data_IF_464816696776
#
_entry.id   IF_464816696776
#
_cell.length_a   1.000
_cell.length_b   1.000
_cell.length_c   1.000
_cell.angle_alpha   90.00
_cell.angle_beta   90.00
_cell.angle_gamma   90.00
#
_symmetry.space_group_name_H-M   'P 1'
#
loop_
_entity.id
_entity.type
_entity.pdbx_description
1 polymer ?
#
# COMPACT_ATOMS: atom_id res chain seq x y z
N UNK A 1 4.31 10.19 -11.23
CA UNK A 1 3.16 11.16 -11.16
C UNK A 1 1.93 11.14 -11.99
N UNK A 2 2.34 11.19 -13.56
CA UNK A 2 0.82 10.93 -14.12
C UNK A 2 -0.11 10.28 -13.81
N UNK A 3 0.30 8.98 -13.22
CA UNK A 3 -0.74 7.59 -12.38
C UNK A 3 -1.70 8.73 -11.60
N UNK A 4 -1.46 9.09 -10.26
CA UNK A 4 -1.41 9.96 -9.08
C UNK A 4 -2.50 10.51 -9.52
N UNK A 5 -2.07 11.72 -10.01
CA UNK A 5 -2.56 13.09 -10.78
C UNK A 5 -3.62 12.66 -12.15
N UNK A 6 -4.27 11.50 -12.29
CA UNK A 6 -4.83 10.75 -13.26
C UNK A 6 -6.16 10.54 -11.57
N UNK A 7 -5.42 10.83 -10.63
CA UNK A 7 -7.05 10.71 -9.65
C UNK A 7 -6.70 8.74 -9.16
N UNK A 8 -5.87 8.29 -9.22
CA UNK A 8 -5.36 6.97 -8.53
C UNK A 8 -5.86 6.84 -7.15
N UNK A 9 -6.69 5.96 -6.39
CA UNK A 9 -7.07 5.63 -5.44
C UNK A 9 -6.33 5.23 -4.62
N UNK A 10 -4.71 4.88 -4.59
CA UNK A 10 -4.18 4.12 -3.85
C UNK A 10 -3.58 4.79 -2.99
N UNK A 11 -2.79 6.19 -3.40
CA UNK A 11 -2.19 6.75 -2.06
C UNK A 11 -3.09 7.23 -1.10
N UNK A 12 -4.19 7.13 -1.30
CA UNK A 12 -5.52 7.29 0.02
C UNK A 12 -5.59 6.42 0.99
N UNK A 13 -5.97 5.25 -0.09
CA UNK A 13 -6.23 3.81 0.56
C UNK A 13 -4.92 3.35 1.68
N UNK A 14 -3.85 3.12 0.80
CA UNK A 14 -2.29 3.43 1.85
C UNK A 14 -2.47 3.74 3.17
N UNK A 15 -2.56 5.62 2.35
CA UNK A 15 -2.87 6.56 3.93
C UNK A 15 -3.60 5.91 4.97
N UNK A 16 -4.84 5.17 4.71
CA UNK A 16 -6.19 4.83 5.41
C UNK A 16 -5.70 3.90 6.22
N UNK A 17 -5.31 2.70 5.56
CA UNK A 17 -4.79 1.97 6.29
C UNK A 17 -3.07 2.07 7.30
N UNK A 18 -2.50 2.75 6.85
CA UNK A 18 -0.94 3.18 8.27
C UNK A 18 -2.26 3.87 9.06
N UNK A 19 -2.85 4.76 8.87
CA UNK A 19 -3.75 5.30 9.89
C UNK A 19 -4.25 4.73 11.05
N UNK A 20 -4.77 3.66 10.52
CA UNK A 20 -5.85 2.55 10.89
C UNK A 20 -4.55 1.56 11.92
N UNK A 21 -3.66 1.40 11.40
CA UNK A 21 -2.51 0.51 12.54
C UNK A 21 -2.11 1.44 13.41
N UNK A 22 -1.68 2.75 13.10
CA UNK A 22 -1.26 3.70 13.90
C UNK A 22 -2.20 4.18 15.61
N UNK A 23 -3.29 3.64 15.14
CA UNK A 23 -4.43 4.00 15.62
C UNK A 23 -4.70 3.14 16.73
N UNK A 24 -4.26 1.59 16.17
CA UNK A 24 -3.99 0.32 16.52
C UNK A 24 -3.37 0.17 17.75
N UNK A 25 -2.43 1.11 17.58
CA UNK A 25 -0.87 1.00 18.43
C UNK A 25 -1.07 2.22 19.23
N UNK A 26 -1.72 3.20 19.54
CA UNK A 26 -2.49 3.74 20.58
C UNK A 26 -1.07 5.17 20.04
N UNK A 27 -0.79 5.24 18.46
CA UNK A 27 -0.08 6.55 17.92
C UNK A 27 1.22 6.44 18.87
N UNK A 28 1.72 5.20 19.43
CA UNK A 28 2.57 5.06 20.46
C UNK A 28 4.42 5.73 20.25
N UNK A 29 4.19 5.70 18.99
CA UNK A 29 6.18 6.36 18.32
C UNK A 29 5.33 7.10 17.04
N UNK A 30 6.38 7.65 16.65
CA UNK A 30 6.00 8.59 15.19
C UNK A 30 6.62 7.95 14.24
N UNK A 31 5.47 8.09 12.96
CA UNK A 31 5.40 7.98 11.81
C UNK A 31 5.69 8.47 10.91
N UNK A 32 6.27 8.13 9.64
CA UNK A 32 5.71 8.60 8.16
C UNK A 32 5.35 7.15 7.08
N UNK A 33 4.43 8.03 5.91
CA UNK A 33 4.51 7.22 4.98
C UNK A 33 5.49 7.65 3.91
N UNK A 34 5.86 6.83 3.56
CA UNK A 34 6.97 7.08 2.26
C UNK A 34 6.90 6.05 1.31
N UNK A 35 7.49 6.16 0.02
CA UNK A 35 7.08 5.19 -1.08
C UNK A 35 8.61 4.64 -1.77
N UNK A 36 8.41 3.41 -2.26
CA UNK A 36 10.08 2.82 -2.63
C UNK A 36 9.65 2.30 -4.01
N UNK A 37 10.80 1.33 -4.49
CA UNK A 37 10.58 1.08 -6.01
C UNK A 37 10.21 1.85 -7.11
N UNK A 38 10.49 3.59 -6.79
CA UNK A 38 10.92 4.05 -7.87
C UNK A 38 11.69 3.47 -9.29
N UNK A 39 11.00 3.49 -10.58
CA UNK A 39 12.07 2.86 -11.64
C UNK A 39 11.91 3.68 -12.77
N UNK A 40 13.30 4.37 -13.39
CA UNK A 40 13.19 5.32 -14.19
C UNK A 40 13.24 6.96 -13.99
N UNK A 41 13.40 7.94 -14.91
CA UNK A 41 13.61 8.80 -14.74
C UNK A 41 12.45 10.13 -14.63
N UNK A 42 11.44 9.41 -14.68
CA UNK A 42 9.87 9.93 -14.47
C UNK A 42 9.71 10.49 -13.57
N UNK A 43 8.85 11.70 -12.57
CA UNK A 43 8.20 12.07 -11.51
C UNK A 43 7.45 10.86 -11.01
N UNK A 44 7.70 10.55 -9.46
CA UNK A 44 6.94 9.62 -8.66
C UNK A 44 6.44 10.07 -7.44
N UNK A 45 5.31 9.28 -6.89
CA UNK A 45 5.17 9.81 -5.12
C UNK A 45 6.33 9.47 -4.58
N UNK A 46 6.51 10.57 -4.00
CA UNK A 46 7.53 10.47 -2.85
C UNK A 46 7.32 11.19 -1.28
N UNK A 47 7.56 11.11 -0.59
CA UNK A 47 9.47 10.94 -0.22
C UNK A 47 10.13 9.50 -0.90
N UNK A 48 11.02 9.45 -1.06
CA UNK A 48 11.46 7.82 -1.37
C UNK A 48 12.00 7.43 -0.08
N UNK A 49 11.70 6.20 0.33
CA UNK A 49 12.26 5.41 1.09
C UNK A 49 13.74 5.43 1.56
N UNK A 50 14.49 4.98 0.39
CA UNK A 50 16.13 5.11 0.73
C UNK A 50 16.51 6.53 0.94
N UNK A 51 15.99 7.71 0.14
CA UNK A 51 16.27 9.02 0.80
C UNK A 51 15.85 9.46 1.91
N UNK A 52 14.79 8.67 2.34
CA UNK A 52 14.43 9.21 3.63
C UNK A 52 14.77 8.72 5.30
N UNK A 53 15.54 7.26 4.92
CA UNK A 53 16.43 6.59 6.06
C UNK A 53 17.94 6.94 5.81
N UNK A 54 18.62 7.42 4.76
CA UNK A 54 19.94 8.34 4.77
C UNK A 54 19.69 9.65 5.13
N UNK A 55 18.71 10.40 5.11
CA UNK A 55 18.43 11.83 5.81
C UNK A 55 18.31 11.67 6.97
N UNK A 56 16.94 10.71 7.39
CA UNK A 56 17.21 10.47 8.92
C UNK A 56 18.48 9.96 9.95
N UNK A 57 19.06 9.24 9.23
CA UNK A 57 20.27 8.68 9.75
C UNK A 57 21.14 9.84 10.13
N UNK A 58 21.22 10.53 8.85
CA UNK A 58 22.42 11.83 8.65
C UNK A 58 21.84 12.63 9.81
N UNK A 59 20.60 13.17 10.03
CA UNK A 59 19.95 13.46 10.95
C UNK A 59 19.51 13.00 13.08
N UNK A 60 20.76 11.97 12.92
CA UNK A 60 20.91 10.96 13.89
C UNK A 60 19.92 10.58 14.53
N UNK A 61 18.32 10.02 14.05
CA UNK A 61 17.99 9.09 14.08
C UNK A 61 18.25 7.76 13.30
N UNK A 62 19.10 7.06 14.15
CA UNK A 62 19.15 5.83 14.02
C UNK A 62 18.58 4.35 14.28
N UNK A 63 17.81 4.99 14.91
CA UNK A 63 16.57 3.38 15.64
C UNK A 63 15.13 3.96 14.43
N UNK A 64 15.41 2.70 13.31
CA UNK A 64 13.84 3.04 12.34
C UNK A 64 13.09 1.39 12.21
N UNK A 65 12.25 1.91 11.91
CA UNK A 65 11.36 0.52 11.68
C UNK A 65 10.94 0.39 9.93
N UNK A 66 10.98 -0.51 8.95
CA UNK A 66 10.24 0.07 7.89
C UNK A 66 9.51 -1.25 8.05
N UNK A 67 8.33 -0.31 7.77
CA UNK A 67 6.84 -1.68 7.53
C UNK A 67 6.10 -1.54 5.71
N UNK A 68 6.49 -3.04 5.34
CA UNK A 68 6.02 -2.84 4.23
C UNK A 68 4.26 -3.03 4.27
N UNK A 69 3.73 -1.99 4.21
CA UNK A 69 2.43 -1.93 4.48
C UNK A 69 1.74 -1.83 3.21
N UNK A 70 2.08 -1.97 2.03
CA UNK A 70 1.15 -1.99 1.03
C UNK A 70 1.17 -3.75 0.09
N UNK A 71 2.23 -4.46 0.49
CA UNK A 71 2.30 -6.13 -0.09
C UNK A 71 2.20 -6.99 0.84
N UNK A 72 1.29 -7.96 0.88
CA UNK A 72 1.12 -8.80 1.51
C UNK A 72 2.58 -10.08 2.17
N UNK A 73 3.26 -10.12 1.12
CA UNK A 73 4.64 -11.36 1.50
C UNK A 73 5.99 -10.83 0.94
N UNK A 74 6.80 -11.64 1.64
CA UNK A 74 7.80 -11.52 0.84
C UNK A 74 8.24 -11.40 -0.78
N UNK A 75 8.88 -10.30 -1.11
CA UNK A 75 9.45 -10.44 -2.69
C UNK A 75 10.46 -9.38 -2.60
N UNK A 76 10.88 -9.39 -4.16
CA UNK A 76 12.24 -8.88 -4.08
C UNK A 76 12.13 -7.11 -3.34
N UNK A 77 11.16 -6.53 -3.10
CA UNK A 77 11.29 -5.30 -2.89
C UNK A 77 10.97 -4.81 -0.98
N UNK A 78 11.03 -6.75 -0.65
CA UNK A 78 11.13 -6.20 0.78
C UNK A 78 12.39 -7.44 0.97
N UNK A 79 13.11 -8.19 0.39
CA UNK A 79 14.05 -8.89 0.62
C UNK A 79 15.42 -8.45 0.21
N UNK A 80 15.17 -7.79 -0.87
CA UNK A 80 16.72 -7.35 -1.62
C UNK A 80 16.61 -5.77 -1.63
N UNK A 81 15.54 -4.94 -1.48
CA UNK A 81 15.74 -3.59 -1.87
C UNK A 81 15.23 -2.28 -0.15
N UNK A 82 14.55 -3.57 0.46
CA UNK A 82 15.20 -3.03 1.84
C UNK A 82 15.90 -3.58 3.00
N UNK A 83 16.04 -4.97 2.85
CA UNK A 83 17.19 -5.30 3.48
C UNK A 83 18.46 -5.47 3.33
N UNK A 84 18.61 -5.31 1.91
CA UNK A 84 20.35 -5.78 1.40
C UNK A 84 20.39 -4.61 1.09
N UNK A 85 20.12 -3.66 0.38
CA UNK A 85 19.91 -2.09 -0.22
C UNK A 85 19.84 -1.04 1.06
N UNK A 86 18.84 -0.73 1.21
CA UNK A 86 18.52 0.58 2.29
C UNK A 86 19.16 0.26 3.54
N UNK A 87 18.83 -1.21 4.21
CA UNK A 87 18.74 -1.25 5.88
C UNK A 87 20.29 -1.92 5.57
N UNK A 88 21.19 -2.15 4.64
CA UNK A 88 22.22 -3.42 4.62
C UNK A 88 23.28 -1.81 4.17
N UNK A 89 22.89 -0.80 3.48
CA UNK A 89 23.97 0.11 3.02
C UNK A 89 23.73 1.64 4.33
N UNK A 90 22.69 1.11 4.83
CA UNK A 90 22.46 2.44 5.87
C UNK A 90 23.62 3.24 6.87
N UNK A 91 24.52 1.97 7.42
CA UNK A 91 25.57 2.36 8.36
C UNK A 91 24.66 2.49 9.47
N UNK A 92 23.57 1.32 9.83
CA UNK A 92 23.10 1.34 10.61
C UNK A 92 22.11 0.47 10.93
N UNK A 93 22.85 -1.27 10.11
CA UNK A 93 22.22 -2.13 9.92
C UNK A 93 21.80 -2.87 11.98
N UNK A 94 22.32 -2.37 12.48
CA UNK A 94 21.94 -3.15 14.01
C UNK A 94 21.32 -2.15 14.72
N UNK A 95 20.64 -1.36 14.50
CA UNK A 95 19.43 -0.60 14.74
C UNK A 95 18.30 -0.11 13.80
N UNK A 96 17.91 -0.62 12.74
CA UNK A 96 17.27 -0.37 11.75
C UNK A 96 16.40 -1.54 11.02
N UNK A 97 15.29 -2.20 11.61
CA UNK A 97 14.69 -3.34 10.85
C UNK A 97 14.13 -2.94 10.40
N UNK A 98 13.04 -4.33 9.30
CA UNK A 98 12.03 -4.69 8.89
C UNK A 98 11.27 -5.36 9.64
N UNK A 99 9.93 -4.93 9.40
CA UNK A 99 8.90 -5.86 10.14
C UNK A 99 8.88 -7.39 9.40
N UNK A 100 8.20 -8.28 9.20
CA UNK A 100 7.99 -9.72 8.46
C UNK A 100 6.92 -9.19 7.73
N UNK A 101 6.70 -9.47 6.36
CA UNK A 101 5.67 -9.55 5.68
C UNK A 101 4.71 -10.17 6.48
N UNK A 102 3.55 -10.40 6.13
CA UNK A 102 2.07 -11.33 6.81
C UNK A 102 2.40 -12.58 6.41
N UNK A 103 3.22 -12.60 5.33
CA UNK A 103 3.28 -14.42 4.63
C UNK A 103 2.16 -15.06 5.33
N UNK A 104 2.51 -16.38 5.95
CA UNK A 104 1.46 -17.19 6.68
C UNK A 104 0.97 -17.33 7.28
N UNK A 105 0.84 -15.84 8.29
CA UNK A 105 0.28 -15.62 9.65
C UNK A 105 -1.12 -15.86 9.31
N UNK A 106 -1.50 -16.67 10.49
CA UNK A 106 -2.78 -17.03 10.45
C UNK A 106 -3.90 -16.14 10.67
N UNK A 107 -3.90 -15.53 11.76
CA UNK A 107 -4.92 -14.09 11.50
C UNK A 107 -5.00 -13.71 10.06
N UNK A 108 -3.53 -13.61 9.19
CA UNK A 108 -3.94 -12.34 8.19
C UNK A 108 -4.30 -13.85 7.26
N UNK A 109 -4.19 -14.80 7.41
CA UNK A 109 -5.18 -15.89 6.77
C UNK A 109 -6.75 -16.02 6.95
N UNK A 110 -6.44 -15.97 7.83
CA UNK A 110 -8.17 -15.82 8.82
C UNK A 110 -8.86 -14.83 8.51
N UNK A 111 -8.41 -13.58 7.97
CA UNK A 111 -8.47 -12.26 7.68
C UNK A 111 -9.31 -12.10 6.61
N UNK A 112 -8.19 -12.99 5.55
CA UNK A 112 -9.01 -13.29 4.36
C UNK A 112 -9.97 -14.12 3.72
N UNK A 113 -10.24 -15.08 4.83
CA UNK A 113 -11.28 -15.64 4.68
C UNK A 113 -12.78 -15.27 5.35
N UNK A 114 -12.48 -14.27 6.44
CA UNK A 114 -13.52 -13.63 6.80
C UNK A 114 -13.90 -12.50 6.36
N UNK A 115 -13.11 -11.89 5.22
CA UNK A 115 -13.68 -10.84 4.24
C UNK A 115 -14.48 -11.14 2.64
N UNK A 116 -13.82 -12.85 2.46
CA UNK A 116 -14.65 -13.55 1.27
C UNK A 116 -15.86 -13.90 1.69
N UNK A 117 -16.25 -14.49 3.27
CA UNK A 117 -17.19 -14.85 3.63
C UNK A 117 -17.85 -13.87 3.46
N UNK A 118 -17.96 -12.69 4.07
CA UNK A 118 -18.76 -11.31 4.22
C UNK A 118 -19.19 -10.79 2.89
N UNK A 119 -18.02 -10.98 2.23
CA UNK A 119 -18.56 -10.79 0.52
C UNK A 119 -20.35 -11.80 0.40
N UNK A 120 -19.57 -13.07 0.08
CA UNK A 120 -20.50 -14.07 0.23
C UNK A 120 -21.92 -13.89 0.43
N UNK A 121 -21.62 -13.41 1.77
CA UNK A 121 -23.13 -13.59 2.55
C UNK A 121 -24.03 -12.03 2.25
N UNK A 122 -23.07 -11.24 1.83
CA UNK A 122 -23.88 -9.54 1.21
C UNK A 122 -24.44 -9.33 0.17
N UNK A 123 -23.88 -10.48 -0.75
CA UNK A 123 -25.02 -10.30 -1.80
C UNK A 123 -24.63 -9.13 -2.59
N UNK A 124 -23.74 -8.29 -2.30
CA UNK A 124 -22.96 -6.89 -3.00
C UNK A 124 -22.17 -7.44 -4.06
N UNK A 125 -22.24 -7.39 -5.66
CA UNK A 125 -21.34 -7.66 -6.69
C UNK A 125 -20.03 -6.82 -6.54
N UNK A 126 -19.75 -5.57 -6.27
CA UNK A 126 -18.63 -4.87 -6.42
C UNK A 126 -18.55 -3.85 -5.08
N UNK A 127 -17.89 -3.26 -4.43
CA UNK A 127 -17.56 -1.76 -3.69
C UNK A 127 -18.27 -0.82 -4.57
N UNK A 128 -18.50 0.43 -3.79
CA UNK A 128 -19.47 1.69 -4.81
C UNK A 128 -17.92 2.13 -5.03
N UNK A 129 -17.07 2.14 -4.57
CA UNK A 129 -15.54 2.69 -5.25
C UNK A 129 -15.35 1.85 -6.52
N UNK A 130 -15.58 0.93 -7.24
CA UNK A 130 -15.61 -0.06 -7.89
C UNK A 130 -16.07 0.35 -9.38
N UNK A 131 -16.96 0.97 -9.02
CA UNK A 131 -17.87 2.03 -10.08
C UNK A 131 -17.09 3.21 -10.47
N UNK A 132 -16.76 3.73 -9.89
CA UNK A 132 -16.21 5.07 -10.24
C UNK A 132 -14.76 5.16 -10.85
N UNK A 133 -14.66 5.75 -12.07
CA UNK A 133 -13.21 5.95 -12.82
C UNK A 133 -12.44 6.66 -12.04
N UNK A 134 -11.05 6.72 -12.26
CA UNK A 134 -10.11 7.77 -11.88
C UNK A 134 -10.78 9.40 -12.48
N UNK A 135 -11.03 10.26 -12.35
CA UNK A 135 -11.15 11.81 -12.81
C UNK A 135 -10.13 11.73 -14.28
N UNK A 136 -8.87 11.78 -14.42
CA UNK A 136 -8.25 11.54 -15.48
C UNK A 136 -8.21 10.17 -16.30
N UNK A 137 -8.62 8.94 -16.27
CA UNK A 137 -8.91 8.00 -16.73
C UNK A 137 -9.03 8.25 -18.06
N UNK A 138 -8.45 7.68 -19.30
CA UNK A 138 -8.34 7.21 -20.85
C UNK A 138 -8.21 6.19 -21.42
N UNK A 139 -8.16 4.89 -20.59
CA UNK A 139 -8.25 3.79 -20.88
C UNK A 139 -9.39 3.29 -20.62
N UNK A 140 -10.72 2.87 -21.97
CA UNK A 140 -11.90 2.16 -22.14
C UNK A 140 -11.79 0.79 -21.57
N UNK A 141 -10.70 -0.05 -21.18
CA UNK A 141 -10.91 -0.36 -20.65
C UNK A 141 -10.91 -0.87 -19.31
N UNK A 142 -10.79 0.06 -18.42
CA UNK A 142 -11.30 0.51 -17.23
C UNK A 142 -13.17 0.94 -17.06
N UNK A 143 -13.62 0.91 -17.95
CA UNK A 143 -14.78 1.04 -18.06
C UNK A 143 -15.37 -0.10 -18.01
N UNK A 144 -15.31 -0.86 -19.43
CA UNK A 144 -15.60 -2.27 -20.05
C UNK A 144 -15.80 -3.09 -18.42
N UNK A 145 -14.61 -2.55 -17.58
CA UNK A 145 -14.36 -3.99 -16.13
C UNK A 145 -15.25 -3.25 -15.45
N UNK A 146 -15.43 -2.18 -15.09
CA UNK A 146 -16.61 -2.17 -14.32
C UNK A 146 -17.92 -2.76 -14.43
N UNK A 147 -18.19 -1.97 -15.76
CA UNK A 147 -19.94 -2.74 -16.10
C UNK A 147 -19.54 -4.56 -15.88
N UNK A 148 -18.93 -5.09 -16.53
CA UNK A 148 -19.06 -5.99 -16.46
C UNK A 148 -19.11 -6.81 -14.43
N UNK A 149 -17.99 -5.90 -13.93
CA UNK A 149 -18.17 -6.53 -12.52
C UNK A 149 -19.79 -5.87 -11.53
N UNK A 150 -20.29 -4.95 -12.23
CA UNK A 150 -21.19 -4.36 -11.52
C UNK A 150 -23.06 -4.54 -12.50
N UNK A 151 -22.18 -5.98 -13.22
CA UNK A 151 -23.59 -6.45 -13.94
C UNK A 151 -24.07 -5.59 -15.07
N UNK A 152 -23.58 -4.96 -15.86
CA UNK A 152 -23.83 -4.24 -17.23
C UNK A 152 -24.06 -2.45 -17.62
N UNK A 153 -24.03 -1.92 -18.05
CA UNK A 153 -24.11 -0.61 -17.96
C UNK A 153 -24.72 0.28 -17.66
N UNK A 154 -24.15 1.17 -16.15
CA UNK A 154 -25.14 2.28 -15.56
C UNK A 154 -25.90 0.68 -14.14
N UNK A 155 -24.94 -0.16 -14.26
CA UNK A 155 -25.90 -0.92 -12.89
C UNK A 155 -25.15 -0.75 -11.69
N UNK A 156 -26.26 0.23 -11.04
CA UNK A 156 -26.22 0.55 -9.95
C UNK A 156 -26.23 -0.70 -9.19
N UNK A 157 -24.92 -1.04 -8.27
CA UNK A 157 -24.88 -1.84 -7.24
C UNK A 157 -26.27 -2.19 -6.23
N UNK A 158 -27.25 -2.92 -6.58
CA UNK A 158 -28.07 -3.05 -5.79
C UNK A 158 -27.52 -2.68 -4.19
N UNK A 159 -28.20 -1.80 -3.09
CA UNK A 159 -27.77 -1.67 -2.35
C UNK A 159 -28.35 -2.40 -1.30
#
# INVERSE_FOLDING_TARGET
MSVVNRGDPYPAEVAATVYAVMERLNFSHPYRLVWQSQVGPQPWLGAQTSDTVTNYVANGKKNLVLVPIAFTSDHIETLYELDEEVIGESGCKDSIRRVESLNGNPVFIKALADIAKAHLESGVQTSKQMALRCPGCTNAKCEASKDFFAGGPGGVAKA
#
